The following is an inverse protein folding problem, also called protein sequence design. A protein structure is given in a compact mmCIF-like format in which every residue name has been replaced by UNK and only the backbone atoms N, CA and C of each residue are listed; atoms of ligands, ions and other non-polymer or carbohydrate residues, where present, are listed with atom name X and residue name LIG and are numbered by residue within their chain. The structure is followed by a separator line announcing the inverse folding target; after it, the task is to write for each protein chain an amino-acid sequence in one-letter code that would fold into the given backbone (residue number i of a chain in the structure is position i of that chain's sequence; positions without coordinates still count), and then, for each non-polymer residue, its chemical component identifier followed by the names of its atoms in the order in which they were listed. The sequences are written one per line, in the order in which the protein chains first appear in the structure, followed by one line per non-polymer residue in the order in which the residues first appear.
data_IF_164076480277
#
_entry.id   IF_164076480277
#
_cell.length_a   1.000
_cell.length_b   1.000
_cell.length_c   1.000
_cell.angle_alpha   90.00
_cell.angle_beta   90.00
_cell.angle_gamma   90.00
#
_symmetry.space_group_name_H-M   'P 1'
#
loop_
_entity.id
_entity.type
_entity.pdbx_description
1 polymer ?
#
# COMPACT_ATOMS: atom_id res chain seq x y z
N UNK A 1 0.60 11.41 16.51
CA UNK A 1 1.43 11.37 15.21
C UNK A 1 1.67 12.93 14.75
N UNK A 2 2.94 13.06 15.08
CA UNK A 2 4.00 13.91 14.90
C UNK A 2 3.53 14.47 13.56
N UNK A 3 3.46 15.68 12.58
CA UNK A 3 3.17 16.51 12.23
C UNK A 3 4.48 16.39 11.30
N UNK A 4 4.05 15.31 10.25
CA UNK A 4 5.52 15.86 9.09
C UNK A 4 5.67 16.99 8.72
N UNK A 5 6.92 17.48 8.26
CA UNK A 5 7.25 18.90 7.73
C UNK A 5 6.27 18.84 6.47
N UNK A 6 5.72 20.25 6.35
CA UNK A 6 4.74 20.49 5.10
C UNK A 6 5.12 20.49 3.48
N UNK A 7 6.62 21.21 3.49
CA UNK A 7 7.56 20.47 2.40
C UNK A 7 7.33 19.03 2.21
N UNK A 8 7.70 17.87 2.59
CA UNK A 8 7.57 16.92 2.58
C UNK A 8 6.25 15.85 2.37
N UNK A 9 5.19 16.40 2.86
CA UNK A 9 3.60 16.17 2.78
C UNK A 9 3.29 16.74 1.38
N UNK A 10 3.63 17.75 0.72
CA UNK A 10 3.56 18.42 -0.53
C UNK A 10 4.47 17.20 -1.60
N UNK A 11 5.67 16.95 -1.19
CA UNK A 11 6.48 15.94 -2.29
C UNK A 11 5.72 14.75 -2.21
N UNK A 12 5.26 13.76 -1.08
CA UNK A 12 4.22 12.93 -1.27
C UNK A 12 3.16 12.85 -1.73
N UNK A 13 2.50 14.18 -1.67
CA UNK A 13 1.29 13.91 -2.52
C UNK A 13 1.68 14.07 -3.89
N UNK A 14 3.16 15.05 -4.35
CA UNK A 14 2.94 14.93 -5.86
C UNK A 14 4.04 13.94 -6.06
N UNK A 15 4.42 13.23 -5.93
CA UNK A 15 4.99 11.77 -5.87
C UNK A 15 4.16 10.63 -5.91
N UNK A 16 2.98 10.85 -4.70
CA UNK A 16 1.66 9.99 -5.10
C UNK A 16 0.80 10.09 -6.18
N UNK A 17 0.51 11.20 -6.52
CA UNK A 17 -0.30 11.76 -7.78
C UNK A 17 0.50 11.10 -9.08
N UNK A 18 1.93 11.28 -9.05
CA UNK A 18 2.43 10.72 -10.39
C UNK A 18 2.32 9.16 -10.44
N UNK A 19 2.60 8.31 -9.18
CA UNK A 19 2.33 7.41 -9.24
C UNK A 19 1.35 7.15 -9.66
N UNK A 20 0.35 7.61 -9.07
CA UNK A 20 -1.19 7.27 -9.73
C UNK A 20 -1.74 7.49 -11.21
N UNK A 21 -1.35 8.61 -11.85
CA UNK A 21 -1.12 9.08 -13.23
C UNK A 21 -0.91 7.85 -14.05
N UNK A 22 0.36 7.35 -13.71
CA UNK A 22 0.58 6.28 -14.70
C UNK A 22 0.16 4.84 -15.06
N UNK A 23 -0.06 4.51 -13.17
CA UNK A 23 -1.03 3.26 -12.67
C UNK A 23 -2.20 3.30 -13.51
N UNK A 24 -3.03 4.34 -13.19
CA UNK A 24 -4.77 4.59 -13.36
C UNK A 24 -4.52 4.44 -14.79
N UNK A 25 -3.56 4.98 -15.79
CA UNK A 25 -3.63 5.49 -17.36
C UNK A 25 -3.30 3.93 -17.75
N UNK A 26 -2.17 2.90 -17.20
CA UNK A 26 -1.92 1.54 -17.44
C UNK A 26 -2.91 0.78 -17.37
N UNK A 27 -3.36 0.83 -16.11
CA UNK A 27 -4.90 -0.48 -15.93
C UNK A 27 -5.66 0.07 -16.70
N UNK A 28 -6.17 1.57 -17.17
CA UNK A 28 -7.62 1.60 -18.25
C UNK A 28 -7.24 1.19 -19.52
N UNK A 29 -6.17 1.46 -20.00
CA UNK A 29 -5.54 1.33 -21.29
C UNK A 29 -5.93 -0.45 -21.39
N UNK A 30 -5.12 -1.07 -20.47
CA UNK A 30 -4.69 -2.66 -20.60
C UNK A 30 -6.61 -3.01 -20.55
N UNK A 31 -7.02 -2.50 -19.80
CA UNK A 31 -8.75 -3.05 -19.56
C UNK A 31 -9.59 -2.79 -21.13
N UNK A 32 -9.54 -1.66 -21.20
CA UNK A 32 -10.01 -1.51 -22.64
C UNK A 32 -9.62 -1.67 -23.48
N UNK A 33 -8.49 -1.74 -23.95
CA UNK A 33 -7.56 -2.15 -25.53
C UNK A 33 -7.34 -3.38 -25.60
N UNK A 34 -7.53 -4.55 -24.41
CA UNK A 34 -7.44 -5.57 -24.46
C UNK A 34 -7.96 -6.42 -25.56
N UNK A 35 -9.74 -6.40 -25.78
CA UNK A 35 -9.75 -7.32 -26.99
C UNK A 35 -9.32 -6.84 -28.10
N UNK A 36 -8.93 -5.53 -28.08
CA UNK A 36 -8.39 -5.26 -29.60
C UNK A 36 -7.29 -5.65 -29.93
N UNK A 37 -6.67 -5.49 -28.38
CA UNK A 37 -4.83 -6.15 -28.36
C UNK A 37 -5.04 -7.69 -29.48
N UNK A 38 -5.95 -8.36 -28.39
CA UNK A 38 -6.42 -9.78 -28.53
C UNK A 38 -6.43 -10.19 -30.34
N UNK A 39 -7.39 -9.44 -31.06
CA UNK A 39 -8.12 -9.56 -31.93
C UNK A 39 -6.56 -9.66 -32.98
N UNK A 40 -5.65 -8.29 -32.91
CA UNK A 40 -4.74 -8.07 -33.77
C UNK A 40 -3.07 -8.69 -34.05
N UNK A 41 -3.72 -9.92 -32.46
CA UNK A 41 -2.57 -10.74 -32.42
C UNK A 41 -2.08 -11.72 -33.62
N UNK A 42 -0.82 -12.17 -34.31
CA UNK A 42 -0.54 -13.23 -35.15
C UNK A 42 -1.38 -14.41 -35.08
N UNK A 43 -1.85 -14.53 -33.78
CA UNK A 43 -2.67 -15.69 -33.43
C UNK A 43 -4.25 -16.10 -34.16
N UNK A 44 -4.74 -14.86 -34.84
CA UNK A 44 -6.07 -14.56 -35.74
C UNK A 44 -7.42 -15.04 -34.59
N UNK A 45 -6.97 -14.72 -33.53
CA UNK A 45 -8.62 -14.87 -32.88
C UNK A 45 -9.50 -14.51 -33.12
N UNK A 46 -10.88 -15.03 -32.54
CA UNK A 46 -12.00 -14.33 -33.15
C UNK A 46 -12.36 -13.20 -32.14
N UNK A 47 -13.25 -12.41 -32.17
CA UNK A 47 -13.73 -11.32 -31.42
C UNK A 47 -14.43 -11.81 -30.47
N UNK A 48 -15.15 -12.91 -30.37
CA UNK A 48 -15.41 -13.98 -29.37
C UNK A 48 -14.51 -14.64 -28.56
N UNK A 49 -13.47 -14.99 -28.38
CA UNK A 49 -12.61 -15.43 -27.63
C UNK A 49 -12.00 -14.48 -27.06
N UNK A 50 -11.31 -13.19 -28.06
CA UNK A 50 -11.14 -11.82 -27.57
C UNK A 50 -12.05 -11.19 -26.02
N UNK A 51 -13.12 -11.34 -26.89
CA UNK A 51 -14.09 -10.29 -25.45
C UNK A 51 -14.12 -11.39 -24.18
N UNK A 52 -13.79 -12.67 -24.30
CA UNK A 52 -14.22 -14.06 -23.60
C UNK A 52 -12.87 -13.71 -22.40
N UNK A 53 -11.60 -13.17 -23.20
CA UNK A 53 -10.25 -13.43 -22.68
C UNK A 53 -10.55 -11.62 -21.45
N UNK A 54 -11.42 -10.77 -22.20
CA UNK A 54 -11.03 -9.49 -21.27
C UNK A 54 -12.19 -9.25 -20.46
N UNK A 55 -13.11 -10.71 -20.29
CA UNK A 55 -14.25 -10.87 -19.08
C UNK A 55 -13.42 -11.53 -18.21
N UNK A 56 -12.63 -12.83 -18.55
CA UNK A 56 -11.84 -13.50 -17.70
C UNK A 56 -10.64 -12.40 -17.01
N UNK A 57 -9.70 -11.68 -17.46
CA UNK A 57 -9.13 -11.06 -17.01
C UNK A 57 -9.96 -9.70 -15.92
N UNK A 58 -11.08 -9.40 -16.46
CA UNK A 58 -11.75 -8.28 -15.12
C UNK A 58 -11.94 -9.01 -14.42
N UNK A 59 -12.66 -10.53 -14.24
CA UNK A 59 -13.28 -11.32 -13.89
C UNK A 59 -11.78 -11.94 -12.37
N UNK A 60 -10.70 -11.62 -12.86
CA UNK A 60 -9.61 -11.91 -11.85
C UNK A 60 -9.45 -10.70 -10.97
N UNK A 61 -9.30 -10.04 -11.91
CA UNK A 61 -9.15 -8.27 -11.17
C UNK A 61 -9.80 -8.27 -9.98
N UNK A 62 -11.64 -8.54 -10.35
CA UNK A 62 -12.57 -8.95 -9.50
C UNK A 62 -11.84 -9.79 -7.80
N UNK A 63 -12.00 -10.28 -8.09
CA UNK A 63 -11.55 -11.87 -7.32
C UNK A 63 -10.39 -11.18 -6.60
N UNK A 64 -9.00 -10.44 -7.21
CA UNK A 64 -8.07 -9.77 -6.70
C UNK A 64 -8.49 -9.22 -5.80
N UNK A 65 -9.23 -8.26 -6.02
CA UNK A 65 -10.14 -7.22 -4.81
C UNK A 65 -10.56 -7.91 -4.09
N UNK A 66 -11.32 -8.49 -3.98
CA UNK A 66 -11.95 -9.68 -3.10
C UNK A 66 -11.19 -10.23 -2.08
N UNK A 67 -9.92 -10.46 -2.98
CA UNK A 67 -8.92 -11.22 -2.08
C UNK A 67 -8.10 -10.23 -1.27
N UNK A 68 -7.84 -8.92 -1.43
CA UNK A 68 -6.77 -8.27 -1.26
C UNK A 68 -7.32 -7.63 -0.38
N UNK A 69 -9.25 -7.75 0.41
CA UNK A 69 -9.28 -6.85 1.81
C UNK A 69 -8.52 -8.30 3.03
N UNK A 70 -9.12 -8.78 3.06
CA UNK A 70 -8.58 -10.16 4.00
C UNK A 70 -6.86 -9.85 4.16
N UNK A 71 -6.02 -9.55 3.25
CA UNK A 71 -4.89 -9.43 2.88
C UNK A 71 -4.46 -8.17 3.97
N UNK A 72 -4.81 -6.89 3.51
CA UNK A 72 -5.09 -5.70 4.33
C UNK A 72 -4.77 -5.56 5.39
N UNK A 73 -5.75 -7.00 5.96
CA UNK A 73 -5.58 -6.81 8.14
C UNK A 73 -4.26 -7.52 8.44
N UNK A 74 -3.51 -8.20 7.42
CA UNK A 74 -2.85 -9.31 7.81
C UNK A 74 -1.34 -8.69 7.43
N UNK A 75 -1.47 -8.02 6.49
CA UNK A 75 -0.15 -7.55 5.74
C UNK A 75 -0.32 -5.92 5.30
N UNK A 76 0.75 -5.39 5.67
CA UNK A 76 1.77 -4.07 5.64
C UNK A 76 1.22 -3.16 4.10
N UNK A 77 0.81 -2.80 3.23
CA UNK A 77 0.31 -1.89 1.83
C UNK A 77 1.26 -1.82 1.58
N UNK A 78 2.95 -1.35 1.95
CA UNK A 78 3.95 -1.70 1.34
C UNK A 78 4.23 -2.94 0.52
N UNK A 79 3.90 -4.66 1.05
CA UNK A 79 4.02 -5.45 0.98
C UNK A 79 2.96 -5.90 -0.46
N UNK A 80 1.87 -5.70 0.25
CA UNK A 80 0.47 -5.78 -0.86
C UNK A 80 1.12 -5.60 -1.99
N UNK A 81 1.66 -4.20 -2.50
CA UNK A 81 2.13 -3.20 -3.30
C UNK A 81 3.28 -4.01 -4.43
N UNK A 82 4.32 -4.05 -3.50
CA UNK A 82 5.24 -4.93 -4.41
C UNK A 82 4.91 -6.26 -4.76
N UNK A 83 3.75 -7.14 -4.02
CA UNK A 83 3.20 -7.97 -4.60
C UNK A 83 2.49 -7.95 -5.93
N UNK A 84 1.81 -6.87 -5.98
CA UNK A 84 1.39 -6.85 -7.12
C UNK A 84 2.14 -6.58 -8.27
N UNK A 85 3.23 -5.33 -7.96
CA UNK A 85 4.17 -4.90 -8.84
C UNK A 85 5.08 -6.42 -9.67
N UNK A 86 4.94 -7.44 -8.77
CA UNK A 86 5.47 -8.52 -9.36
C UNK A 86 5.16 -9.37 -10.28
N UNK A 87 3.72 -9.08 -9.73
CA UNK A 87 2.52 -10.23 -10.67
C UNK A 87 2.57 -8.94 -12.08
N UNK A 88 2.12 -7.94 -11.95
CA UNK A 88 2.26 -7.16 -13.03
C UNK A 88 3.24 -6.87 -14.10
N UNK A 89 4.31 -7.31 -13.23
CA UNK A 89 5.99 -7.48 -14.10
C UNK A 89 5.70 -8.71 -14.74
N UNK A 90 5.59 -9.79 -13.98
CA UNK A 90 5.63 -11.22 -14.60
C UNK A 90 4.46 -11.14 -15.92
N UNK A 91 3.01 -10.65 -15.39
CA UNK A 91 2.32 -10.79 -16.58
C UNK A 91 2.62 -9.83 -17.84
N UNK A 92 3.19 -9.05 -17.82
CA UNK A 92 3.17 -7.74 -18.90
C UNK A 92 4.47 -8.45 -19.76
N UNK A 93 5.73 -9.55 -18.67
CA UNK A 93 6.71 -10.07 -19.41
C UNK A 93 6.26 -11.57 -20.32
N UNK A 94 5.17 -12.08 -19.53
CA UNK A 94 4.82 -13.08 -20.17
C UNK A 94 4.11 -12.60 -21.55
N UNK A 95 3.14 -11.73 -21.99
CA UNK A 95 2.53 -11.03 -22.84
C UNK A 95 3.66 -10.40 -23.62
N UNK A 96 4.57 -9.78 -23.65
CA UNK A 96 5.60 -9.25 -24.12
C UNK A 96 7.06 -10.82 -25.12
N UNK A 97 6.92 -11.78 -24.92
CA UNK A 97 7.39 -12.82 -24.85
C UNK A 97 6.35 -13.55 -25.94
N UNK A 98 5.05 -13.77 -25.36
CA UNK A 98 4.19 -14.82 -26.11
C UNK A 98 3.16 -14.59 -26.71
N UNK A 99 2.73 -13.20 -26.75
CA UNK A 99 1.89 -12.57 -27.12
C UNK A 99 1.31 -13.51 -28.66
N UNK A 100 2.34 -13.58 -29.17
CA UNK A 100 2.10 -13.71 -30.65
C UNK A 100 2.23 -14.92 -30.54
N UNK A 101 2.77 -16.12 -29.89
CA UNK A 101 3.10 -17.49 -30.09
C UNK A 101 2.06 -18.28 -29.69
N UNK A 102 1.40 -18.00 -28.58
CA UNK A 102 0.59 -19.28 -27.94
C UNK A 102 -0.63 -18.03 -27.07
N UNK A 103 -1.71 -18.81 -27.69
CA UNK A 103 -2.91 -17.97 -27.03
C UNK A 103 -3.34 -18.61 -25.41
N UNK A 104 -2.74 -19.99 -25.08
CA UNK A 104 -2.98 -20.09 -23.67
C UNK A 104 -1.94 -19.25 -22.92
N UNK A 105 -0.60 -18.69 -23.04
CA UNK A 105 -0.13 -17.72 -22.48
C UNK A 105 -0.41 -16.46 -22.37
N UNK A 106 -0.99 -15.91 -24.03
CA UNK A 106 -2.39 -14.91 -23.76
C UNK A 106 -3.42 -14.70 -22.64
N UNK A 107 -4.06 -15.78 -22.25
CA UNK A 107 -4.57 -16.19 -21.68
C UNK A 107 -4.31 -15.97 -19.88
N UNK A 108 -3.04 -16.76 -19.87
CA UNK A 108 -2.51 -16.52 -18.55
C UNK A 108 -1.86 -15.61 -18.18
N UNK A 109 -1.18 -14.75 -19.23
CA UNK A 109 -0.75 -13.29 -19.12
C UNK A 109 -1.95 -12.09 -18.62
N UNK A 110 -2.81 -12.24 -19.03
CA UNK A 110 -3.88 -11.30 -19.02
C UNK A 110 -4.34 -11.46 -17.74
N UNK A 111 -5.01 -13.11 -17.03
CA UNK A 111 -5.25 -13.40 -15.98
C UNK A 111 -4.40 -12.48 -14.94
N UNK A 112 -3.01 -13.30 -14.70
CA UNK A 112 -2.02 -12.51 -13.90
C UNK A 112 -2.19 -11.34 -13.71
N UNK A 113 -1.87 -10.34 -15.29
CA UNK A 113 -1.98 -9.25 -14.95
C UNK A 113 -3.22 -8.22 -14.15
N UNK A 114 -4.22 -9.13 -14.88
CA UNK A 114 -5.53 -8.56 -14.04
C UNK A 114 -5.48 -8.55 -12.31
N UNK A 115 -4.70 -9.81 -11.85
CA UNK A 115 -4.64 -9.89 -10.33
C UNK A 115 -3.97 -9.40 -10.07
N UNK A 116 -2.84 -8.58 -10.99
CA UNK A 116 -1.70 -7.80 -10.12
C UNK A 116 -2.42 -6.11 -10.16
N UNK A 117 -3.22 -6.32 -11.21
CA UNK A 117 -4.26 -4.29 -11.19
C UNK A 117 -4.86 -4.53 -9.96
N UNK A 118 -5.37 -5.39 -9.30
CA UNK A 118 -6.26 -5.15 -8.39
C UNK A 118 -6.36 -4.82 -7.29
N UNK A 119 -5.42 -4.34 -6.62
CA UNK A 119 -5.24 -4.02 -5.32
C UNK A 119 -4.26 -3.04 -4.97
N UNK A 120 -3.67 -2.27 -6.30
CA UNK A 120 -2.40 -0.92 -6.16
C UNK A 120 -3.09 -0.15 -5.93
N UNK A 121 -4.01 0.74 -6.47
CA UNK A 121 -4.63 1.82 -5.80
C UNK A 121 -4.90 2.06 -4.48
N UNK A 122 -5.44 0.95 -4.10
CA UNK A 122 -6.28 1.01 -2.33
C UNK A 122 -4.77 1.01 -1.53
N UNK A 123 -4.18 0.05 -1.98
CA UNK A 123 -2.83 0.15 -1.19
C UNK A 123 -1.81 1.18 -1.32
N UNK A 124 -1.78 1.98 -2.34
CA UNK A 124 -0.90 3.14 -1.99
C UNK A 124 -1.31 4.19 -1.72
N UNK A 125 -2.58 4.18 -1.84
CA UNK A 125 -3.84 5.27 -1.02
C UNK A 125 -3.32 4.96 0.64
N UNK A 126 -3.61 3.27 1.19
CA UNK A 126 -3.73 3.42 2.32
C UNK A 126 -2.00 3.36 2.76
N UNK A 127 -1.25 3.12 1.96
CA UNK A 127 0.75 3.45 2.23
C UNK A 127 0.70 5.08 3.04
N UNK A 128 -0.07 5.84 1.63
CA UNK A 128 0.36 7.60 1.97
C UNK A 128 -0.77 7.71 3.03
N UNK A 129 -1.48 7.22 3.07
CA UNK A 129 -2.37 7.85 4.29
C UNK A 129 -1.96 7.26 6.21
N UNK A 130 -1.01 6.25 5.80
CA UNK A 130 -0.83 6.16 7.46
C UNK A 130 0.62 6.98 7.18
N UNK A 131 1.06 7.66 6.44
CA UNK A 131 2.42 8.65 6.16
C UNK A 131 1.98 10.64 6.41
N UNK A 132 1.18 10.58 5.78
CA UNK A 132 0.23 12.07 5.57
C UNK A 132 -1.39 11.83 6.18
N UNK A 133 -2.05 13.12 6.92
CA UNK A 133 -3.17 12.89 7.00
C UNK A 133 -4.04 13.48 5.40
N UNK A 134 -4.28 12.66 4.77
CA UNK A 134 -5.08 12.59 3.56
C UNK A 134 -6.40 13.06 3.88
N UNK A 135 -6.37 14.53 3.25
CA UNK A 135 -7.92 15.56 3.39
C UNK A 135 -8.48 15.32 2.01
N UNK A 136 -9.67 15.86 2.06
CA UNK A 136 -10.78 15.57 1.03
C UNK A 136 -10.28 16.50 -0.70
N UNK A 137 -8.99 17.71 0.21
CA UNK A 137 -8.71 18.09 -1.16
C UNK A 137 -7.39 17.27 -2.04
N UNK A 138 -6.67 16.41 -1.45
CA UNK A 138 -5.98 15.66 -1.38
C UNK A 138 -6.35 14.34 -2.41
N UNK A 139 -7.25 14.01 -1.79
CA UNK A 139 -8.03 12.61 -2.07
C UNK A 139 -8.22 13.31 -3.57
N UNK A 140 -8.98 14.09 -3.79
CA UNK A 140 -9.43 15.00 -5.38
C UNK A 140 -8.37 14.93 -5.97
N UNK A 141 -7.10 15.69 -5.08
CA UNK A 141 -5.90 15.30 -6.44
C UNK A 141 -5.73 14.15 -7.27
N UNK A 142 -5.52 13.14 -6.29
CA UNK A 142 -4.87 11.61 -6.53
C UNK A 142 -6.01 11.13 -7.36
N UNK A 143 -7.02 11.71 -7.76
CA UNK A 143 -9.18 11.26 -8.64
C UNK A 143 -8.13 11.95 -9.65
N UNK A 144 -8.09 13.48 -9.94
CA UNK A 144 -7.98 13.94 -10.93
C UNK A 144 -6.58 13.65 -11.31
N UNK A 145 -5.67 13.39 -11.05
CA UNK A 145 -5.03 12.88 -11.96
C UNK A 145 -4.54 11.78 -12.17
N UNK A 146 -5.41 10.82 -11.83
CA UNK A 146 -5.29 9.31 -12.60
C UNK A 146 -6.30 9.71 -13.81
N UNK A 147 -7.96 10.47 -13.53
CA UNK A 147 -8.68 10.85 -14.37
C UNK A 147 -7.89 11.27 -16.04
N UNK A 148 -6.92 12.09 -15.61
CA UNK A 148 -6.63 13.02 -16.39
C UNK A 148 -5.87 12.35 -17.48
N UNK A 149 -5.34 11.14 -17.36
CA UNK A 149 -4.61 10.30 -18.12
C UNK A 149 -5.69 9.25 -18.42
N UNK A 150 -6.51 8.68 -17.52
CA UNK A 150 -7.69 7.82 -18.40
C UNK A 150 -8.06 8.25 -19.90
N UNK A 151 -8.17 10.07 -19.30
CA UNK A 151 -9.14 10.40 -20.89
C UNK A 151 -7.96 10.81 -21.94
N UNK A 152 -6.97 10.92 -21.77
CA UNK A 152 -5.43 11.01 -22.42
C UNK A 152 -5.02 10.09 -23.03
N UNK A 153 -4.97 8.86 -22.32
CA UNK A 153 -4.25 7.59 -22.73
C UNK A 153 -4.54 6.68 -23.99
N UNK A 154 -5.80 6.72 -24.09
CA UNK A 154 -6.78 6.10 -25.38
C UNK A 154 -6.60 6.67 -26.68
N UNK A 155 -6.64 7.99 -26.81
CA UNK A 155 -6.16 8.52 -27.86
C UNK A 155 -4.57 8.46 -28.11
N UNK A 156 -4.09 8.02 -27.66
CA UNK A 156 -2.67 8.05 -28.07
C UNK A 156 -2.03 6.20 -28.30
N UNK A 157 -3.01 5.27 -27.67
CA UNK A 157 -2.28 4.44 -27.92
C UNK A 157 -3.10 3.59 -29.47
N UNK A 158 -4.62 4.18 -28.73
CA UNK A 158 -6.10 3.98 -30.12
C UNK A 158 -5.74 3.74 -31.32
N UNK A 159 -4.37 5.15 -31.53
CA UNK A 159 -4.05 5.25 -33.28
C UNK A 159 -3.33 4.20 -33.41
N UNK A 160 -2.43 3.45 -32.81
CA UNK A 160 -1.79 2.60 -33.01
C UNK A 160 -1.85 1.02 -33.03
N UNK A 161 -2.63 1.40 -31.99
CA UNK A 161 -2.78 -0.36 -31.90
C UNK A 161 -3.35 -1.46 -32.45
N UNK A 162 -4.03 -0.86 -33.87
CA UNK A 162 -3.91 -1.65 -34.73
C UNK A 162 -3.02 -2.52 -35.81
N UNK A 163 -1.99 -1.46 -35.89
CA UNK A 163 -0.98 -1.52 -36.86
C UNK A 163 0.26 -2.46 -35.89
N UNK A 164 -0.02 -2.01 -35.10
CA UNK A 164 0.96 -2.95 -33.16
C UNK A 164 0.54 -3.24 -32.34
N UNK A 165 0.08 -4.58 -32.38
CA UNK A 165 -0.79 -4.43 -31.08
C UNK A 165 0.32 -4.54 -29.48
N UNK A 166 1.51 -5.22 -29.98
CA UNK A 166 2.54 -5.19 -29.03
C UNK A 166 2.55 -3.70 -28.36
N UNK A 167 2.44 -2.45 -28.66
CA UNK A 167 2.29 -1.23 -28.35
C UNK A 167 1.88 -1.53 -27.01
N UNK A 168 0.29 -1.63 -26.57
CA UNK A 168 -0.10 -1.91 -25.37
C UNK A 168 0.68 -2.50 -24.03
N UNK A 169 1.61 -3.48 -24.66
CA UNK A 169 2.14 -4.52 -23.90
C UNK A 169 3.77 -3.51 -23.40
N UNK A 170 4.49 -3.06 -24.55
CA UNK A 170 5.42 -1.65 -24.43
C UNK A 170 4.93 -0.90 -23.32
N UNK A 171 3.85 -0.17 -23.27
CA UNK A 171 3.32 0.98 -22.79
C UNK A 171 2.91 0.20 -21.31
N UNK A 172 2.58 -0.85 -21.05
CA UNK A 172 2.47 -1.15 -19.60
C UNK A 172 3.76 -1.38 -19.47
N UNK A 173 4.76 -2.53 -20.01
CA UNK A 173 6.29 -2.46 -19.19
C UNK A 173 6.76 -1.31 -18.86
N UNK A 174 6.70 0.04 -19.82
CA UNK A 174 7.52 1.29 -19.14
C UNK A 174 6.45 1.86 -18.26
N UNK A 175 4.92 1.44 -18.42
CA UNK A 175 4.27 2.75 -17.29
C UNK A 175 4.91 1.43 -15.14
N UNK A 176 4.75 0.71 -15.97
CA UNK A 176 4.86 -0.43 -14.71
C UNK A 176 6.53 -0.20 -14.09
N UNK A 177 7.01 -0.13 -14.62
CA UNK A 177 8.87 -0.03 -13.80
C UNK A 177 8.81 1.78 -13.79
N UNK A 178 7.97 2.90 -14.79
CA UNK A 178 8.08 4.23 -13.99
C UNK A 178 7.05 3.77 -12.41
N UNK A 179 6.20 3.37 -12.55
CA UNK A 179 5.53 3.29 -10.89
C UNK A 179 6.31 2.36 -9.70
N UNK A 180 6.79 1.19 -10.34
CA UNK A 180 7.67 0.80 -9.07
C UNK A 180 8.97 1.30 -8.70
N UNK A 181 9.74 2.50 -10.00
CA UNK A 181 10.75 3.68 -9.48
C UNK A 181 10.13 4.27 -8.59
N UNK A 182 8.75 5.46 -9.24
CA UNK A 182 8.52 6.42 -8.18
C UNK A 182 7.90 5.34 -6.64
N UNK A 183 7.73 4.05 -6.58
CA UNK A 183 6.84 3.58 -5.41
C UNK A 183 8.34 3.46 -4.78
N UNK A 184 9.42 3.20 -5.24
CA UNK A 184 10.66 2.53 -4.34
C UNK A 184 11.47 4.26 -4.31
N UNK A 185 10.98 5.03 -4.80
CA UNK A 185 11.68 6.65 -4.34
C UNK A 185 11.02 6.90 -3.23
N UNK A 186 9.49 6.71 -2.95
CA UNK A 186 8.86 7.33 -2.28
C UNK A 186 9.10 6.43 -0.94
N UNK A 187 9.14 4.79 -0.86
CA UNK A 187 9.57 3.82 0.25
C UNK A 187 10.82 4.60 0.69
N UNK A 188 11.77 4.60 0.12
CA UNK A 188 13.28 5.07 0.75
C UNK A 188 13.19 5.95 1.12
N UNK A 189 12.50 7.45 0.83
CA UNK A 189 12.46 8.68 1.34
C UNK A 189 11.71 8.46 2.80
N UNK A 190 10.57 7.73 2.91
CA UNK A 190 9.93 7.38 4.16
C UNK A 190 10.72 7.06 4.99
N UNK A 191 11.50 5.69 4.14
CA UNK A 191 12.28 5.35 5.28
C UNK A 191 13.37 5.86 6.29
N UNK A 192 14.63 6.83 5.28
CA UNK A 192 15.21 7.73 5.69
C UNK A 192 14.73 8.40 6.70
N UNK A 193 13.97 9.54 6.33
CA UNK A 193 13.14 10.26 7.53
C UNK A 193 12.48 9.72 8.58
N UNK A 194 12.06 8.47 8.87
CA UNK A 194 11.92 7.65 10.15
C UNK A 194 13.26 7.08 10.47
N UNK A 195 14.41 7.09 10.28
CA UNK A 195 15.80 6.78 10.50
C UNK A 195 16.56 8.26 10.88
N UNK A 196 16.40 8.96 10.55
CA UNK A 196 16.37 10.19 11.10
C UNK A 196 16.38 10.59 12.35
N UNK A 197 17.32 10.68 13.76
CA UNK A 197 16.81 11.32 15.14
C UNK A 197 16.01 12.40 15.20
N UNK A 198 15.11 12.83 15.64
CA UNK A 198 14.47 13.82 15.90
C UNK A 198 15.38 14.64 16.49
N UNK A 199 15.91 15.60 15.95
CA UNK A 199 16.81 17.05 16.57
C UNK A 199 15.24 17.49 17.27
N UNK A 200 15.38 16.71 18.40
CA UNK A 200 14.85 17.69 19.83
C UNK A 200 15.68 19.12 20.06
N UNK A 201 15.14 19.60 20.04
CA UNK A 201 15.75 20.73 20.11
C UNK A 201 16.14 21.18 21.45
N UNK A 202 17.44 21.03 22.13
CA UNK A 202 18.31 21.39 23.46
C UNK A 202 17.75 21.54 24.12
N UNK A 203 16.44 22.44 24.06
CA UNK A 203 16.18 23.10 25.23
C UNK A 203 14.19 22.22 25.75
N UNK A 204 14.29 21.46 24.96
CA UNK A 204 12.96 20.72 25.44
C UNK A 204 13.58 19.34 25.76
N UNK A 205 14.60 19.18 25.52
CA UNK A 205 15.37 17.76 26.35
C UNK A 205 14.91 17.93 27.76
N UNK A 206 15.54 19.08 28.36
CA UNK A 206 15.89 19.56 29.48
C UNK A 206 14.22 19.12 30.66
N UNK A 207 13.44 19.52 30.02
CA UNK A 207 12.27 19.61 31.15
C UNK A 207 11.46 18.13 30.67
N UNK A 208 11.88 17.29 29.57
CA UNK A 208 11.16 15.45 29.49
C UNK A 208 11.64 14.95 30.27
N UNK A 209 13.08 15.09 30.57
CA UNK A 209 13.85 14.46 31.46
C UNK A 209 13.68 14.64 32.60
N UNK A 210 13.39 15.40 33.33
CA UNK A 210 12.52 16.08 34.58
C UNK A 210 11.17 16.02 34.75
N UNK A 211 10.59 15.80 34.17
CA UNK A 211 8.93 14.88 33.71
C UNK A 211 9.04 13.93 33.92
N UNK A 212 10.07 12.85 33.08
CA UNK A 212 10.49 11.47 32.99
C UNK A 212 10.72 10.91 34.45
N UNK A 213 11.77 11.92 35.14
CA UNK A 213 12.55 11.61 36.51
C UNK A 213 10.84 11.57 37.41
N UNK A 214 10.78 12.53 37.69
CA UNK A 214 9.20 12.99 38.66
C UNK A 214 8.21 12.12 38.64
N UNK A 215 7.87 11.16 37.27
CA UNK A 215 6.92 9.96 37.24
C UNK A 215 7.72 8.88 37.48
N UNK A 216 8.82 8.44 37.43
CA UNK A 216 9.70 7.58 38.38
C UNK A 216 9.80 7.48 39.35
N UNK A 217 10.33 9.08 39.86
CA UNK A 217 9.63 8.82 41.30
C UNK A 217 8.29 9.04 42.45
N UNK A 218 7.52 9.11 41.37
CA UNK A 218 6.49 9.02 42.20
C UNK A 218 5.86 7.27 41.85
N UNK A 219 6.31 7.03 40.71
CA UNK A 219 5.85 5.27 40.63
C UNK A 219 6.37 4.34 41.80
N UNK A 220 7.79 5.22 41.54
CA UNK A 220 8.80 4.06 42.95
C UNK A 220 8.34 4.25 44.51
N UNK A 221 7.48 5.67 44.78
CA UNK A 221 7.10 6.31 46.23
C UNK A 221 5.87 5.57 46.37
N UNK A 222 4.74 5.08 44.95
CA UNK A 222 3.15 4.85 45.54
C UNK A 222 3.99 3.49 45.01
N UNK A 223 4.88 2.51 44.94
CA UNK A 223 5.39 1.17 45.21
C UNK A 223 5.71 1.10 46.67
N UNK A 224 6.96 1.67 47.28
CA UNK A 224 7.24 1.58 47.99
C UNK A 224 6.06 1.71 49.61
N UNK A 225 5.08 2.32 49.34
CA UNK A 225 4.21 2.91 49.85
C UNK A 225 3.12 1.62 50.29
N UNK A 226 2.88 1.13 48.99
CA UNK A 226 1.75 0.03 48.56
C UNK A 226 2.75 -1.29 49.33
N UNK A 227 3.76 -1.51 49.55
CA UNK A 227 4.44 -2.93 50.31
C UNK A 227 4.66 -2.19 51.35
N UNK A 228 4.93 -0.49 52.33
CA UNK A 228 4.35 -0.87 53.42
C UNK A 228 3.14 -1.06 54.20
N UNK A 229 2.04 -0.44 53.29
CA UNK A 229 0.51 -0.69 53.45
C UNK A 229 0.46 -2.06 53.26
N UNK A 230 1.02 -2.97 53.09
CA UNK A 230 0.51 -4.46 52.60
C UNK A 230 1.14 -5.13 54.23
N UNK A 231 2.84 -5.05 54.41
CA UNK A 231 3.11 -5.46 55.24
C UNK A 231 2.58 -4.86 56.87
N UNK A 232 1.94 -3.80 56.92
CA UNK A 232 1.71 -3.18 57.77
C UNK A 232 -0.55 -4.14 58.29
N UNK A 233 -0.78 -4.54 57.38
CA UNK A 233 -1.94 -5.16 57.14
C UNK A 233 -1.93 -6.80 57.85
N UNK A 234 -0.23 -7.24 57.10
CA UNK A 234 0.10 -8.83 57.78
C UNK A 234 0.15 -8.93 59.16
N UNK A 235 0.40 -7.48 59.19
CA UNK A 235 0.96 -7.49 60.86
C UNK A 235 -0.22 -7.68 61.61
N UNK A 236 -1.15 -6.86 61.18
CA UNK A 236 -2.56 -6.32 62.14
C UNK A 236 -3.21 -8.12 62.04
N UNK A 237 -3.19 -8.57 61.03
CA UNK A 237 -4.20 -9.97 60.78
C UNK A 237 -3.33 -10.77 61.97
N UNK A 238 -2.10 -11.28 62.28
CA UNK A 238 -1.35 -12.36 62.80
C UNK A 238 -1.56 -11.76 64.28
N UNK A 239 -1.93 -10.74 64.67
CA UNK A 239 -2.01 -9.75 66.42
C UNK A 239 -3.91 -10.34 66.62
N UNK A 240 -4.10 -10.55 65.60
CA UNK A 240 -5.66 -10.49 65.69
C UNK A 240 -6.41 -12.20 66.50
N UNK A 241 -4.92 -13.16 65.52
CA UNK A 241 -5.42 -14.32 65.55
C UNK A 241 -4.87 -15.05 67.20
N UNK A 242 -4.12 -14.35 67.79
CA UNK A 242 -3.37 -14.77 68.80
C UNK A 242 -4.41 -14.72 69.85
N UNK A 243 -5.22 -13.42 70.10
CA UNK A 243 -6.19 -12.78 70.89
C UNK A 243 -7.11 -13.67 71.57
N UNK A 244 -7.69 -14.98 70.36
CA UNK A 244 -8.79 -15.70 70.26
C UNK A 244 -8.57 -17.16 71.01
N UNK A 245 -7.80 -17.82 71.86
CA UNK A 245 -8.44 -19.52 72.15
C UNK A 245 -7.90 -19.19 73.61
N UNK A 246 -9.20 -19.26 74.12
CA UNK A 246 -9.72 -19.17 75.41
C UNK A 246 -9.76 -21.07 76.06
N UNK A 247 -9.18 -20.56 77.38
CA UNK A 247 -8.68 -22.01 77.67
C UNK A 247 -10.22 -22.75 78.18
N UNK A 248 -9.94 -24.08 78.26
CA UNK A 248 -11.29 -25.24 78.51
C UNK A 248 -10.31 -25.47 80.57
#
# INVERSE_FOLDING_TARGET
MDKMPPCLTIWLVSMGSMFLTFFVGMEQMHLQFLPTFAVNTELDLSPSTAAMMSSAAAFAFTIGRCLSIPLAIKLKPQTILYANHFLMLVGTILLAIYANNSETMLWVGNIILGCGFSSVYASIYAFLEQKIRVTNRIGSIFVFAGGLTAAVSPSLVGQYIEANPLILVWFNLACCLLCLTIFVIIHLTVYLQSTKPTKKTFDDGIVVDEELKERQLQLIGSTEIGVVITSITDISDSDLDEKYVAPA
#
